data_IF_033901332511
#
_entry.id   IF_033901332511
#
_cell.length_a   1.000
_cell.length_b   1.000
_cell.length_c   1.000
_cell.angle_alpha   90.00
_cell.angle_beta   90.00
_cell.angle_gamma   90.00
#
_symmetry.space_group_name_H-M   'P 1'
#
loop_
_entity.id
_entity.type
_entity.pdbx_description
1 polymer ?
#
# COMPACT_ATOMS: atom_id res chain seq x y z
N UNK A 1 -51.25 35.82 -5.51
CA UNK A 1 -50.50 35.21 -6.32
C UNK A 1 -49.16 35.31 -6.46
N UNK A 2 -48.63 34.02 -7.07
CA UNK A 2 -47.12 33.86 -6.54
C UNK A 2 -45.89 34.65 -6.07
N UNK A 3 -44.54 34.13 -5.59
CA UNK A 3 -43.85 33.53 -6.24
C UNK A 3 -43.46 32.99 -4.66
N UNK A 4 -42.28 31.34 -4.98
CA UNK A 4 -41.05 31.11 -4.42
C UNK A 4 -39.80 31.49 -4.25
N UNK A 5 -39.29 31.44 -3.93
CA UNK A 5 -37.45 31.46 -4.37
C UNK A 5 -36.75 30.84 -3.08
N UNK A 6 -36.34 29.42 -3.69
CA UNK A 6 -35.50 28.91 -2.81
C UNK A 6 -34.52 29.04 -2.51
N UNK A 7 -33.67 28.76 -1.31
CA UNK A 7 -32.45 28.99 -0.84
C UNK A 7 -31.88 27.94 -1.69
N UNK A 8 -30.88 28.85 -2.47
CA UNK A 8 -29.32 28.44 -2.96
C UNK A 8 -28.33 27.66 -2.20
N UNK A 9 -28.96 26.15 -2.66
CA UNK A 9 -26.70 25.68 -1.93
C UNK A 9 -26.14 26.38 -2.45
N UNK A 10 -24.84 26.16 -1.32
CA UNK A 10 -23.44 26.92 -1.93
C UNK A 10 -23.43 25.88 -3.40
N UNK A 11 -22.75 26.71 -4.51
CA UNK A 11 -22.21 25.96 -5.48
C UNK A 11 -20.97 25.30 -5.22
N UNK A 12 -20.65 24.11 -4.46
CA UNK A 12 -19.53 23.70 -4.85
C UNK A 12 -18.18 24.16 -5.28
N UNK A 13 -17.25 24.69 -5.61
CA UNK A 13 -16.55 25.09 -6.05
C UNK A 13 -15.90 24.40 -7.00
N UNK A 14 -16.34 24.65 -8.31
CA UNK A 14 -15.59 24.01 -9.14
C UNK A 14 -14.21 24.15 -9.08
N UNK A 15 -13.72 23.33 -8.41
CA UNK A 15 -11.95 23.22 -8.45
C UNK A 15 -11.37 23.72 -9.83
N UNK A 16 -10.83 25.00 -10.37
CA UNK A 16 -10.14 25.46 -11.34
C UNK A 16 -8.91 23.89 -11.90
N UNK A 17 -8.55 23.71 -12.67
CA UNK A 17 -7.77 22.37 -12.92
C UNK A 17 -6.62 23.26 -13.23
N UNK A 18 -5.67 24.42 -12.48
CA UNK A 18 -4.67 24.59 -12.81
C UNK A 18 -3.63 23.65 -12.50
N UNK A 19 -3.16 23.42 -13.46
CA UNK A 19 -1.47 22.88 -13.70
C UNK A 19 -1.50 22.48 -12.01
N UNK A 20 -1.57 21.13 -11.32
CA UNK A 20 -0.66 20.92 -10.75
C UNK A 20 0.55 20.42 -11.55
N UNK A 21 1.60 20.62 -11.39
CA UNK A 21 2.97 19.83 -11.51
C UNK A 21 3.00 18.49 -11.41
N UNK A 22 3.76 17.65 -12.09
CA UNK A 22 2.91 16.22 -12.61
C UNK A 22 3.16 15.83 -11.04
N UNK A 23 2.52 15.46 -10.32
CA UNK A 23 2.46 14.68 -8.80
C UNK A 23 3.20 13.03 -9.08
N UNK A 24 4.66 13.48 -9.22
CA UNK A 24 4.86 11.63 -9.38
C UNK A 24 4.11 11.23 -7.94
N UNK A 25 2.95 10.34 -8.60
CA UNK A 25 2.05 9.24 -7.91
C UNK A 25 2.74 8.13 -7.44
N UNK A 26 3.03 8.39 -5.71
CA UNK A 26 3.41 7.08 -5.16
C UNK A 26 2.75 5.89 -5.13
N UNK A 27 3.42 5.07 -5.58
CA UNK A 27 2.30 3.79 -5.50
C UNK A 27 2.62 2.25 -4.58
N UNK A 28 1.68 1.69 -4.02
CA UNK A 28 1.56 1.15 -2.87
C UNK A 28 0.98 -0.02 -3.11
N UNK A 29 1.98 -1.22 -3.27
CA UNK A 29 1.66 -2.70 -3.15
C UNK A 29 1.87 -3.27 -2.22
N UNK A 30 0.79 -3.38 -1.72
CA UNK A 30 0.18 -4.68 -0.69
C UNK A 30 0.27 -5.68 -1.10
N UNK A 31 1.27 -6.52 -0.09
CA UNK A 31 2.28 -7.96 -0.73
C UNK A 31 1.29 -9.03 0.53
N UNK A 32 0.22 -9.39 0.45
CA UNK A 32 0.11 -10.68 1.36
C UNK A 32 0.78 -11.71 1.59
N UNK A 33 1.12 -12.42 2.61
CA UNK A 33 2.24 -13.66 2.37
C UNK A 33 1.79 -14.92 3.16
N UNK A 34 2.00 -15.92 2.73
CA UNK A 34 1.83 -17.23 4.01
C UNK A 34 2.41 -18.25 3.02
N UNK A 35 3.47 -19.07 4.02
CA UNK A 35 4.06 -19.87 3.32
C UNK A 35 4.84 -19.97 1.95
N UNK A 36 5.50 -18.28 1.64
CA UNK A 36 6.01 -18.30 0.65
C UNK A 36 7.58 -17.93 1.22
N UNK A 37 8.48 -18.48 1.52
CA UNK A 37 9.33 -18.13 1.82
C UNK A 37 10.67 -18.44 1.11
N UNK A 38 10.38 -19.61 0.22
CA UNK A 38 11.66 -19.52 -1.43
C UNK A 38 11.11 -18.84 -2.18
N UNK A 39 9.91 -17.83 -2.41
CA UNK A 39 9.06 -17.23 -3.74
C UNK A 39 9.11 -16.15 -3.56
N UNK A 40 8.95 -15.30 -2.13
CA UNK A 40 9.01 -14.19 -1.75
C UNK A 40 10.55 -13.35 -2.16
N UNK A 41 11.58 -13.44 -2.04
CA UNK A 41 12.74 -12.86 -2.86
C UNK A 41 12.53 -12.89 -4.14
N UNK A 42 12.01 -13.73 -4.89
CA UNK A 42 12.06 -13.91 -6.48
C UNK A 42 10.47 -12.75 -7.07
N UNK A 43 9.78 -12.83 -6.45
CA UNK A 43 8.34 -11.94 -6.33
C UNK A 43 9.19 -10.73 -6.20
N UNK A 44 9.90 -10.15 -4.86
CA UNK A 44 10.21 -8.97 -4.52
C UNK A 44 10.73 -8.30 -5.51
N UNK A 45 12.03 -9.18 -5.81
CA UNK A 45 12.96 -8.60 -7.40
C UNK A 45 12.24 -8.37 -8.23
N UNK A 46 11.42 -9.46 -8.95
CA UNK A 46 10.20 -8.90 -10.04
C UNK A 46 9.96 -7.55 -9.88
N UNK A 47 9.20 -7.15 -9.02
CA UNK A 47 8.57 -6.06 -8.30
C UNK A 47 9.17 -4.88 -8.94
N UNK A 48 10.42 -5.20 -7.57
CA UNK A 48 11.34 -3.86 -7.30
C UNK A 48 12.28 -3.58 -9.08
N UNK A 49 12.63 -4.43 -9.53
CA UNK A 49 13.08 -4.45 -11.26
C UNK A 49 11.81 -3.82 -11.94
N UNK A 50 10.39 -4.08 -12.11
CA UNK A 50 9.64 -3.62 -13.01
C UNK A 50 9.00 -2.27 -12.64
N UNK A 51 9.35 -1.72 -11.43
CA UNK A 51 8.84 -0.50 -11.27
C UNK A 51 10.02 0.49 -11.13
N UNK A 52 11.08 0.18 -10.61
CA UNK A 52 12.56 0.82 -11.33
C UNK A 52 13.02 0.98 -12.76
N UNK A 53 12.51 0.20 -13.60
CA UNK A 53 12.98 0.08 -15.11
C UNK A 53 11.81 0.98 -15.46
N UNK A 54 10.41 1.32 -15.05
CA UNK A 54 9.23 2.17 -15.43
C UNK A 54 9.35 3.63 -14.63
N UNK A 55 10.90 3.80 -13.74
CA UNK A 55 11.08 5.12 -13.44
C UNK A 55 9.61 5.50 -12.04
N UNK A 56 8.87 4.60 -11.80
CA UNK A 56 7.72 4.91 -10.59
C UNK A 56 8.36 5.12 -9.23
N UNK A 57 7.59 6.02 -8.82
CA UNK A 57 8.02 5.58 -7.25
C UNK A 57 6.85 4.94 -6.67
N UNK A 58 7.58 3.73 -5.91
CA UNK A 58 6.97 2.87 -5.10
C UNK A 58 7.18 2.43 -3.77
N UNK A 59 6.70 1.69 -2.75
CA UNK A 59 6.57 1.09 -1.89
C UNK A 59 6.24 -0.31 -1.88
N UNK A 60 6.39 -1.34 -1.22
CA UNK A 60 6.48 -2.77 -1.13
C UNK A 60 5.66 -2.98 0.17
N UNK A 61 4.78 -3.33 0.94
CA UNK A 61 4.44 -3.53 2.47
C UNK A 61 4.51 -5.10 2.20
N UNK A 62 5.28 -5.60 2.53
CA UNK A 62 4.98 -7.49 2.67
C UNK A 62 4.32 -7.39 3.86
N UNK A 63 3.15 -8.20 4.07
CA UNK A 63 2.08 -9.05 4.94
C UNK A 63 1.95 -10.01 5.17
N UNK A 64 2.90 -10.55 6.15
CA UNK A 64 2.52 -11.84 6.90
C UNK A 64 1.72 -11.99 7.88
N UNK A 65 1.01 -13.34 7.19
CA UNK A 65 0.34 -13.69 8.27
C UNK A 65 0.40 -15.24 8.87
N UNK A 66 1.25 -15.03 9.80
CA UNK A 66 1.70 -15.63 10.63
C UNK A 66 2.28 -17.07 10.23
N UNK A 67 3.04 -16.84 9.25
CA UNK A 67 3.67 -18.05 8.76
C UNK A 67 4.99 -19.03 9.24
N UNK A 68 4.31 -20.23 9.62
CA UNK A 68 5.46 -20.91 10.29
C UNK A 68 6.92 -21.17 9.87
N UNK A 69 7.07 -21.06 8.19
CA UNK A 69 8.24 -21.52 8.07
C UNK A 69 9.43 -20.55 7.62
N UNK A 70 9.54 -19.93 8.25
CA UNK A 70 10.44 -17.91 8.35
C UNK A 70 10.01 -17.11 7.43
N UNK A 71 8.70 -17.25 6.51
CA UNK A 71 8.36 -15.91 5.11
C UNK A 71 8.54 -14.98 5.98
N UNK A 72 8.47 -14.73 7.43
CA UNK A 72 9.15 -13.61 8.23
C UNK A 72 10.06 -12.95 8.12
N UNK A 73 11.15 -14.18 8.58
CA UNK A 73 12.66 -13.92 8.77
C UNK A 73 13.03 -13.35 7.28
N UNK A 74 12.74 -13.52 5.83
CA UNK A 74 13.01 -13.44 4.62
C UNK A 74 12.43 -12.11 4.29
N UNK A 75 11.42 -11.89 4.64
CA UNK A 75 10.27 -10.21 4.56
C UNK A 75 11.30 -8.91 5.57
N UNK A 76 12.01 -9.53 6.56
CA UNK A 76 12.86 -8.56 7.61
C UNK A 76 14.22 -8.65 6.86
N UNK A 77 14.64 -9.31 6.32
CA UNK A 77 15.93 -9.40 5.02
C UNK A 77 15.62 -8.76 4.20
N UNK A 78 14.70 -8.67 3.29
CA UNK A 78 14.70 -7.96 2.39
C UNK A 78 14.14 -6.32 2.41
N UNK A 79 13.93 -6.68 3.25
CA UNK A 79 13.69 -4.81 4.28
C UNK A 79 15.17 -4.40 4.44
N UNK A 80 15.92 -5.10 5.13
CA UNK A 80 17.31 -4.81 5.12
C UNK A 80 17.97 -4.85 4.09
N UNK A 81 18.12 -5.11 2.75
CA UNK A 81 18.69 -5.46 1.53
C UNK A 81 18.21 -4.08 0.45
N UNK A 82 16.90 -3.78 0.61
CA UNK A 82 16.61 -2.93 -0.05
C UNK A 82 16.29 -1.41 0.62
N UNK A 83 16.01 -1.36 1.72
CA UNK A 83 16.22 -0.27 2.69
C UNK A 83 14.16 0.06 3.23
N UNK A 84 13.97 0.19 3.78
CA UNK A 84 12.43 0.27 5.01
C UNK A 84 11.88 1.78 3.89
N UNK A 85 12.40 2.49 3.23
CA UNK A 85 12.34 3.59 2.02
C UNK A 85 11.15 3.17 0.60
N UNK A 86 12.01 1.72 0.71
CA UNK A 86 11.43 0.73 -0.63
C UNK A 86 10.30 -0.52 0.11
N UNK A 87 10.72 -1.20 1.52
CA UNK A 87 10.31 -2.34 1.13
C UNK A 87 10.12 -2.25 2.79
N UNK A 88 8.85 -2.33 3.21
CA UNK A 88 8.08 -2.33 4.80
C UNK A 88 7.55 -3.83 5.25
N UNK A 89 8.02 -4.65 6.36
CA UNK A 89 8.01 -5.78 6.37
C UNK A 89 6.57 -5.80 7.57
N UNK A 90 5.55 -6.27 7.75
CA UNK A 90 4.29 -6.16 8.40
C UNK A 90 3.99 -7.60 9.22
N UNK A 91 3.54 -7.79 10.24
CA UNK A 91 2.95 -8.99 10.44
C UNK A 91 1.63 -8.78 11.13
N UNK A 92 0.61 -9.46 10.25
CA UNK A 92 -0.57 -9.52 10.66
C UNK A 92 -0.87 -9.87 12.65
N UNK A 93 -1.08 -8.94 13.08
CA UNK A 93 -1.38 -9.52 14.77
C UNK A 93 -2.88 -9.84 14.67
N UNK A 94 -3.27 -11.28 14.42
CA UNK A 94 -4.81 -11.59 14.95
C UNK A 94 -5.08 -11.11 16.15
N UNK A 95 -5.65 -9.81 16.70
CA UNK A 95 -6.42 -9.21 17.72
C UNK A 95 -7.75 -10.33 17.57
N UNK A 96 -7.54 -11.56 18.04
CA UNK A 96 -8.96 -12.34 18.19
C UNK A 96 -9.33 -11.38 19.54
N UNK A 97 -10.58 -10.80 19.74
CA UNK A 97 -11.44 -10.65 20.85
C UNK A 97 -11.23 -11.87 22.11
N UNK A 98 -10.73 -11.66 22.58
CA UNK A 98 -11.06 -12.81 23.74
C UNK A 98 -12.36 -13.48 23.97
N UNK A 99 -13.35 -14.23 23.42
CA UNK A 99 -14.34 -14.32 23.98
C UNK A 99 -14.57 -16.16 23.86
N UNK A 100 -13.94 -16.25 25.18
CA UNK A 100 -14.53 -17.35 25.88
C UNK A 100 -16.04 -17.51 26.08
N UNK A 101 -16.92 -17.55 25.45
CA UNK A 101 -17.96 -18.06 26.27
C UNK A 101 -18.58 -19.67 25.77
#
# INVERSE_FOLDING_TARGET
>A
MASVEGSRTPARSRRDPERRAPRQDKYSVLLPTYNERENLPLIVWLLVKSFSESGLNYEIIIIDDGSPDGTKDVAEQLEKIYGSDKIVSREYFSILPVLFL
#
